data_IF_131439536159
#
_entry.id   IF_131439536159
#
_cell.length_a   1.000
_cell.length_b   1.000
_cell.length_c   1.000
_cell.angle_alpha   90.00
_cell.angle_beta   90.00
_cell.angle_gamma   90.00
#
_symmetry.space_group_name_H-M   'P 1'
#
loop_
_entity.id
_entity.type
_entity.pdbx_description
1 polymer ?
#
# COMPACT_ATOMS: atom_id res chain seq x y z
N UNK A 1 -15.48 -46.64 74.12
CA UNK A 1 -15.12 -47.67 72.31
C UNK A 1 -14.79 -46.87 71.31
N UNK A 2 -14.34 -47.05 70.42
CA UNK A 2 -13.42 -46.68 69.21
C UNK A 2 -13.87 -47.29 68.12
N UNK A 3 -14.53 -46.48 66.72
CA UNK A 3 -13.72 -45.33 66.74
C UNK A 3 -15.00 -44.38 65.73
N UNK A 4 -15.05 -43.44 64.81
CA UNK A 4 -14.56 -43.27 63.90
C UNK A 4 -15.36 -41.58 63.04
N UNK A 5 -14.73 -40.24 62.58
CA UNK A 5 -13.47 -40.23 62.19
C UNK A 5 -13.18 -38.73 62.25
N UNK A 6 -12.56 -37.88 61.51
CA UNK A 6 -11.13 -37.92 60.88
C UNK A 6 -11.23 -36.68 59.78
N UNK A 7 -10.55 -35.80 59.65
CA UNK A 7 -10.59 -34.56 58.71
C UNK A 7 -8.95 -33.96 58.90
N UNK A 8 -8.51 -33.56 57.62
CA UNK A 8 -7.18 -32.77 57.62
C UNK A 8 -7.50 -31.61 57.17
N UNK A 9 -7.44 -30.26 57.68
CA UNK A 9 -7.15 -28.82 57.33
C UNK A 9 -6.10 -28.70 56.10
N UNK A 10 -6.01 -28.11 55.48
CA UNK A 10 -5.16 -28.20 54.64
C UNK A 10 -4.74 -26.43 54.50
N UNK A 11 -3.90 -25.67 54.89
CA UNK A 11 -2.78 -24.63 54.72
C UNK A 11 -3.08 -23.77 53.52
N UNK A 12 -2.91 -22.43 53.37
CA UNK A 12 -2.83 -22.02 51.91
C UNK A 12 -1.88 -21.50 51.93
N UNK A 13 -1.01 -21.45 50.41
CA UNK A 13 0.58 -20.90 50.17
C UNK A 13 0.06 -19.97 50.14
N UNK A 14 1.65 -19.12 50.10
CA UNK A 14 1.78 -17.46 49.60
C UNK A 14 1.45 -17.08 47.85
N UNK A 15 1.06 -15.80 47.92
CA UNK A 15 1.67 -15.19 46.52
C UNK A 15 2.88 -14.48 46.26
N UNK A 16 3.19 -15.40 45.70
CA UNK A 16 4.75 -14.64 45.15
C UNK A 16 4.91 -13.85 43.53
N UNK A 17 5.19 -13.03 43.90
CA UNK A 17 5.15 -11.90 41.88
C UNK A 17 6.66 -12.49 41.36
N UNK A 18 6.55 -12.39 40.14
CA UNK A 18 7.39 -13.16 39.05
C UNK A 18 8.58 -12.04 39.42
N UNK A 19 9.88 -12.68 39.17
CA UNK A 19 11.35 -11.19 39.29
C UNK A 19 11.27 -12.18 37.38
N UNK A 20 12.50 -11.04 37.18
CA UNK A 20 12.66 -10.70 35.86
C UNK A 20 14.41 -11.58 35.84
N UNK A 21 14.64 -12.16 34.62
CA UNK A 21 16.20 -12.24 34.57
C UNK A 21 16.97 -11.31 33.99
N UNK A 22 18.17 -11.10 35.17
CA UNK A 22 18.98 -9.79 34.86
C UNK A 22 19.88 -9.67 33.61
N UNK A 23 19.87 -10.70 32.82
CA UNK A 23 20.93 -11.47 32.24
C UNK A 23 20.92 -10.82 30.74
N UNK A 24 20.53 -9.90 30.16
CA UNK A 24 20.93 -9.64 28.80
C UNK A 24 21.56 -8.27 29.19
N UNK A 25 22.48 -8.07 27.79
CA UNK A 25 23.60 -7.05 28.11
C UNK A 25 23.78 -5.81 28.00
N UNK A 26 24.21 -5.09 27.96
CA UNK A 26 24.42 -3.56 28.40
C UNK A 26 25.04 -2.83 26.88
N UNK A 27 24.64 -2.67 25.89
CA UNK A 27 24.56 -2.62 24.64
C UNK A 27 23.41 -1.83 24.05
N UNK A 28 24.03 -0.58 23.38
CA UNK A 28 23.13 -0.11 22.27
C UNK A 28 22.41 0.68 22.94
N UNK A 29 21.48 0.56 23.98
CA UNK A 29 20.74 1.22 24.87
C UNK A 29 20.95 3.10 25.42
N UNK A 30 21.18 3.90 24.18
CA UNK A 30 21.58 5.29 24.45
C UNK A 30 20.43 6.03 23.37
N UNK A 31 19.65 6.33 23.78
CA UNK A 31 18.64 7.24 23.33
C UNK A 31 17.25 7.75 23.61
N UNK A 32 16.60 6.00 23.96
CA UNK A 32 15.47 5.54 24.78
C UNK A 32 15.31 5.47 26.06
N UNK A 33 14.09 6.16 26.49
CA UNK A 33 13.74 6.66 28.04
C UNK A 33 13.55 5.11 28.22
N UNK A 34 13.95 4.43 30.11
CA UNK A 34 13.37 3.52 30.01
C UNK A 34 12.19 2.52 30.24
N UNK A 35 11.52 3.92 30.42
CA UNK A 35 9.63 3.89 30.68
C UNK A 35 9.29 3.54 29.13
N UNK A 36 9.56 3.77 28.26
CA UNK A 36 9.18 3.74 26.71
C UNK A 36 9.51 2.33 26.40
N UNK A 37 10.80 1.80 26.83
CA UNK A 37 11.27 0.68 26.01
C UNK A 37 10.57 -0.42 26.80
N UNK A 38 10.36 -0.61 28.25
CA UNK A 38 9.05 -1.37 29.08
C UNK A 38 8.04 -1.42 28.11
N UNK A 39 7.47 0.14 28.17
CA UNK A 39 6.40 0.10 27.42
C UNK A 39 5.93 -0.71 26.20
N UNK A 40 7.23 -0.62 25.12
CA UNK A 40 7.08 -1.32 23.53
C UNK A 40 7.05 -2.84 23.97
N UNK A 41 8.09 -3.12 24.95
CA UNK A 41 8.17 -4.35 25.68
C UNK A 41 6.58 -5.15 25.85
N UNK A 42 6.03 -4.87 26.69
CA UNK A 42 4.71 -4.91 26.93
C UNK A 42 3.63 -5.53 26.01
N UNK A 43 3.53 -4.19 24.66
CA UNK A 43 2.37 -3.79 23.81
C UNK A 43 2.98 -4.94 22.81
N UNK A 44 4.05 -5.75 22.64
CA UNK A 44 4.45 -6.94 22.24
C UNK A 44 4.47 -7.72 22.32
N UNK A 45 4.25 -8.18 24.12
CA UNK A 45 4.30 -9.22 24.71
C UNK A 45 2.54 -9.40 24.41
N UNK A 46 1.54 -8.55 24.58
CA UNK A 46 0.13 -8.63 24.89
C UNK A 46 -0.10 -8.98 23.25
N UNK A 47 -0.06 -8.21 22.28
CA UNK A 47 0.65 -8.50 20.87
C UNK A 47 0.71 -9.52 20.03
N UNK A 48 1.77 -10.66 21.02
CA UNK A 48 2.73 -11.72 20.21
C UNK A 48 2.42 -13.15 21.27
N UNK A 49 2.13 -12.76 22.38
CA UNK A 49 2.34 -14.14 23.51
C UNK A 49 0.33 -14.10 24.18
N UNK A 50 0.35 -15.38 24.37
CA UNK A 50 -1.11 -15.47 25.20
C UNK A 50 -0.64 -17.11 26.03
N UNK A 51 -1.49 -17.26 26.84
CA UNK A 51 -1.85 -18.43 27.94
C UNK A 51 -2.86 -18.96 26.82
N UNK A 52 -2.91 -20.55 26.55
CA UNK A 52 -3.65 -21.60 25.96
C UNK A 52 -4.78 -21.95 26.89
N UNK A 53 -5.72 -22.94 26.47
CA UNK A 53 -6.68 -23.43 27.85
C UNK A 53 -6.19 -24.70 28.82
N UNK A 54 -4.87 -25.20 28.65
CA UNK A 54 -4.41 -25.62 29.79
C UNK A 54 -3.47 -24.63 30.36
N UNK A 55 -3.08 -23.21 29.94
CA UNK A 55 -2.19 -22.84 30.83
C UNK A 55 -0.93 -22.38 30.16
N UNK A 56 -0.14 -23.11 29.01
CA UNK A 56 0.74 -23.20 28.25
C UNK A 56 0.68 -21.78 27.80
N UNK A 57 2.07 -21.32 27.89
CA UNK A 57 2.31 -20.06 27.11
C UNK A 57 2.73 -20.10 25.61
N UNK A 58 2.42 -20.05 24.87
CA UNK A 58 2.17 -19.66 23.88
C UNK A 58 2.67 -18.78 23.22
N UNK A 59 3.38 -18.24 21.81
CA UNK A 59 3.91 -17.24 21.27
C UNK A 59 3.59 -17.51 19.34
N UNK A 60 3.53 -16.67 18.97
CA UNK A 60 3.10 -16.43 17.30
C UNK A 60 3.97 -15.49 16.37
N UNK A 61 4.53 -15.92 15.70
CA UNK A 61 4.79 -14.58 14.18
C UNK A 61 3.88 -14.42 14.39
N UNK A 62 4.91 -12.70 13.16
CA UNK A 62 3.82 -11.63 12.78
C UNK A 62 2.73 -12.33 11.72
N UNK A 63 1.55 -11.90 12.27
CA UNK A 63 0.02 -12.41 11.67
C UNK A 63 -0.17 -14.39 11.68
N UNK A 64 0.63 -14.75 12.34
CA UNK A 64 0.21 -16.34 12.35
C UNK A 64 -1.48 -16.62 11.95
N UNK A 65 -2.22 -15.74 12.70
CA UNK A 65 -3.60 -16.41 12.65
C UNK A 65 -4.48 -15.53 11.90
N UNK A 66 -5.77 -16.55 11.71
CA UNK A 66 -6.68 -15.88 10.44
C UNK A 66 -7.51 -15.20 10.97
N UNK A 67 -7.56 -15.06 12.11
CA UNK A 67 -9.48 -14.95 13.10
C UNK A 67 -8.76 -13.48 13.02
N UNK A 68 -10.06 -12.16 13.12
CA UNK A 68 -9.58 -11.27 13.51
C UNK A 68 -11.47 -10.83 14.11
N UNK A 69 -11.63 -10.27 15.33
CA UNK A 69 -12.50 -9.62 15.97
C UNK A 69 -13.35 -8.78 15.05
N UNK A 70 -13.28 -7.93 14.20
CA UNK A 70 -13.64 -7.24 13.30
C UNK A 70 -14.24 -7.68 12.00
N UNK A 71 -14.14 -9.34 11.72
CA UNK A 71 -14.13 -9.84 10.63
C UNK A 71 -15.73 -10.49 10.80
N UNK A 72 -16.18 -10.11 12.29
CA UNK A 72 -17.75 -10.40 12.65
C UNK A 72 -18.33 -9.43 12.67
N UNK A 73 -17.93 -7.98 12.29
CA UNK A 73 -18.43 -6.72 12.12
C UNK A 73 -18.93 -6.44 10.34
N UNK A 74 -18.21 -6.95 9.58
CA UNK A 74 -18.62 -6.88 8.00
C UNK A 74 -19.06 -7.83 7.32
N UNK A 75 -19.74 -8.30 6.88
CA UNK A 75 -20.00 -9.28 5.84
C UNK A 75 -19.39 -8.82 5.04
N UNK A 76 -18.39 -9.38 4.19
CA UNK A 76 -18.03 -9.82 2.96
C UNK A 76 -18.28 -11.00 2.57
N UNK A 77 -18.26 -11.27 1.27
CA UNK A 77 -18.87 -12.53 0.32
C UNK A 77 -17.55 -13.20 0.23
N UNK A 78 -17.03 -14.33 0.88
CA UNK A 78 -16.51 -15.71 1.29
C UNK A 78 -16.18 -16.07 -0.40
N UNK A 79 -15.02 -15.07 -0.79
CA UNK A 79 -14.06 -15.31 -1.98
C UNK A 79 -13.14 -16.81 -1.42
N UNK A 80 -13.44 -17.88 -1.69
CA UNK A 80 -13.50 -19.25 -1.31
C UNK A 80 -11.65 -19.64 -1.52
N UNK A 81 -11.36 -19.56 -0.13
CA UNK A 81 -9.59 -20.67 0.42
C UNK A 81 -10.55 -20.93 2.20
N UNK A 82 -10.91 -22.58 1.59
CA UNK A 82 -11.05 -23.32 2.89
C UNK A 82 -10.25 -22.76 4.33
N UNK A 83 -10.50 -23.11 5.59
CA UNK A 83 -10.26 -23.04 6.97
C UNK A 83 -8.49 -23.56 6.73
N UNK A 84 -7.63 -23.41 7.15
CA UNK A 84 -6.24 -23.81 7.30
C UNK A 84 -6.24 -24.84 8.31
N UNK A 85 -6.54 -26.56 7.85
CA UNK A 85 -6.38 -27.41 8.87
C UNK A 85 -4.99 -27.30 9.62
N UNK A 86 -4.70 -27.30 11.17
CA UNK A 86 -3.07 -27.28 11.52
C UNK A 86 -2.46 -26.51 12.37
N UNK A 87 -3.20 -25.60 12.25
CA UNK A 87 -2.77 -24.18 12.73
C UNK A 87 -3.46 -24.32 14.35
N UNK A 88 -2.57 -23.90 15.33
CA UNK A 88 -3.33 -23.77 16.57
C UNK A 88 -3.92 -22.54 16.93
N UNK A 89 -5.03 -22.07 15.90
CA UNK A 89 -5.77 -20.74 16.00
C UNK A 89 -6.51 -20.35 17.30
N UNK A 90 -5.81 -20.38 18.08
CA UNK A 90 -7.69 -20.11 19.13
C UNK A 90 -8.75 -19.00 19.48
N UNK A 91 -9.40 -19.32 19.32
CA UNK A 91 -10.71 -18.12 19.45
C UNK A 91 -10.45 -16.69 19.87
N UNK A 92 -9.30 -16.74 21.49
CA UNK A 92 -9.51 -15.68 21.96
C UNK A 92 -7.99 -14.94 21.11
N UNK A 93 -7.97 -15.17 19.89
CA UNK A 93 -6.29 -14.19 19.58
C UNK A 93 -7.25 -13.05 19.40
N UNK A 94 -7.50 -12.12 19.67
CA UNK A 94 -7.88 -10.70 19.38
C UNK A 94 -6.52 -10.16 18.49
N UNK A 95 -5.98 -10.30 17.26
CA UNK A 95 -4.88 -9.19 16.79
C UNK A 95 -5.40 -8.51 16.03
N UNK A 96 -4.32 -7.03 16.07
CA UNK A 96 -4.39 -5.55 15.53
C UNK A 96 -4.62 -6.32 14.47
N UNK A 97 -4.78 -4.80 13.51
CA UNK A 97 -4.52 -4.55 11.90
C UNK A 97 -2.91 -4.43 12.03
N UNK A 98 -2.15 -4.79 10.74
CA UNK A 98 -0.79 -4.66 10.63
C UNK A 98 -0.22 -3.22 10.53
N UNK A 99 -1.12 -2.38 10.35
CA UNK A 99 -1.10 -1.08 10.56
C UNK A 99 -0.38 -0.52 11.55
N UNK A 100 -1.33 -0.84 13.13
CA UNK A 100 -1.49 -0.96 14.42
C UNK A 100 -0.22 -1.87 15.12
N UNK A 101 0.20 -3.56 14.36
CA UNK A 101 0.67 -4.47 15.11
C UNK A 101 1.92 -3.99 15.47
N UNK A 102 2.85 -3.57 16.44
CA UNK A 102 4.10 -3.67 16.56
C UNK A 102 4.63 -4.90 16.81
N UNK A 103 5.65 -5.04 15.74
CA UNK A 103 5.89 -6.65 15.11
C UNK A 103 7.39 -6.58 16.04
N UNK A 104 7.74 -5.55 16.40
CA UNK A 104 9.52 -5.87 17.14
C UNK A 104 9.53 -4.83 18.58
N UNK A 105 10.46 -4.82 19.55
CA UNK A 105 10.69 -4.44 20.45
C UNK A 105 11.68 -3.09 19.77
N UNK A 106 12.66 -3.36 19.13
CA UNK A 106 13.66 -3.00 18.88
C UNK A 106 13.59 -2.06 17.39
N UNK A 107 12.71 -1.85 16.89
CA UNK A 107 12.17 -1.13 16.33
C UNK A 107 10.13 -0.86 16.13
N UNK A 108 9.94 0.21 17.32
CA UNK A 108 8.62 0.09 17.22
C UNK A 108 7.68 0.45 16.27
N UNK A 109 8.61 1.40 15.16
CA UNK A 109 7.85 1.90 13.92
C UNK A 109 7.60 0.87 12.42
N UNK A 110 9.00 0.05 12.77
CA UNK A 110 8.37 -1.04 11.61
C UNK A 110 7.03 -1.94 11.68
N UNK A 111 6.64 -2.31 10.81
CA UNK A 111 5.10 -2.66 10.40
C UNK A 111 5.58 -3.65 9.66
N UNK A 112 4.17 -4.67 10.12
CA UNK A 112 4.50 -6.23 9.22
C UNK A 112 3.55 -6.13 7.56
N UNK A 113 3.97 -6.81 6.66
CA UNK A 113 3.69 -6.78 5.30
C UNK A 113 3.32 -7.17 4.48
N UNK A 114 2.74 -7.65 3.43
CA UNK A 114 3.00 -8.69 2.32
C UNK A 114 2.38 -8.58 0.94
N UNK A 115 3.03 -9.01 0.58
CA UNK A 115 2.21 -8.89 -1.33
C UNK A 115 2.75 -9.78 -1.94
N UNK A 116 1.17 -10.36 -2.55
CA UNK A 116 1.44 -11.45 -3.71
C UNK A 116 2.01 -11.02 -4.84
N UNK A 117 2.61 -11.54 -5.42
CA UNK A 117 3.02 -11.23 -6.65
C UNK A 117 3.19 -12.65 -7.96
N UNK A 118 3.46 -12.50 -8.93
CA UNK A 118 3.71 -13.53 -10.16
C UNK A 118 4.60 -14.84 -9.39
N UNK A 119 5.68 -14.30 -8.88
CA UNK A 119 6.62 -14.74 -7.95
C UNK A 119 6.23 -15.92 -6.68
N UNK A 120 5.00 -15.65 -6.66
CA UNK A 120 4.49 -15.94 -5.32
C UNK A 120 4.41 -15.03 -4.58
N UNK A 121 3.81 -15.45 -2.84
CA UNK A 121 3.69 -14.66 -1.77
C UNK A 121 5.23 -13.89 -1.41
N UNK A 122 5.28 -12.68 -1.09
CA UNK A 122 6.30 -12.01 0.05
C UNK A 122 6.41 -11.27 1.10
N UNK A 123 6.52 -11.72 2.23
CA UNK A 123 6.06 -10.71 3.16
C UNK A 123 7.41 -10.27 3.98
N UNK A 124 7.62 -9.10 4.90
CA UNK A 124 8.18 -8.04 5.35
C UNK A 124 7.94 -7.47 6.40
N UNK A 125 8.62 -7.13 7.28
CA UNK A 125 9.39 -6.38 8.42
C UNK A 125 9.71 -4.78 8.48
N UNK A 126 9.41 -3.94 8.57
CA UNK A 126 10.05 -2.36 7.94
C UNK A 126 8.96 -1.87 7.15
N UNK A 127 9.15 -1.06 6.73
CA UNK A 127 9.15 0.24 6.44
C UNK A 127 8.68 -0.57 3.70
N UNK A 128 7.93 0.59 3.50
CA UNK A 128 8.12 0.94 1.81
C UNK A 128 9.23 2.11 1.38
N UNK A 129 9.41 2.28 0.32
CA UNK A 129 10.03 3.19 -0.48
C UNK A 129 9.32 4.06 -1.93
N UNK A 130 9.37 4.76 -2.24
CA UNK A 130 8.72 4.94 -2.98
C UNK A 130 9.72 6.32 -3.99
N UNK A 131 10.12 5.79 -5.02
CA UNK A 131 11.19 6.30 -5.95
C UNK A 131 10.31 7.42 -7.22
N UNK A 132 10.72 8.40 -7.21
CA UNK A 132 10.53 9.07 -8.81
C UNK A 132 11.74 9.34 -9.16
N UNK A 133 12.01 9.23 -10.54
CA UNK A 133 13.02 9.73 -11.41
C UNK A 133 12.81 10.55 -12.63
N UNK A 134 13.56 10.87 -13.16
CA UNK A 134 13.60 11.31 -14.54
C UNK A 134 13.23 10.53 -15.52
N UNK A 135 12.72 10.68 -16.78
CA UNK A 135 12.79 9.60 -17.86
C UNK A 135 12.87 10.58 -18.75
N UNK A 136 13.50 11.50 -19.22
CA UNK A 136 13.61 12.27 -20.36
C UNK A 136 14.98 11.87 -21.72
N UNK A 137 14.77 11.91 -22.45
CA UNK A 137 16.12 11.37 -23.57
C UNK A 137 17.46 12.48 -23.16
N UNK A 138 17.24 13.39 -22.42
CA UNK A 138 18.56 14.55 -21.93
C UNK A 138 19.16 14.51 -21.35
N UNK A 139 19.47 13.16 -20.65
CA UNK A 139 20.21 12.99 -19.46
C UNK A 139 20.20 11.17 -18.78
N UNK A 140 20.85 10.82 -18.20
CA UNK A 140 20.41 9.85 -17.39
C UNK A 140 19.52 10.31 -16.34
N UNK A 141 18.35 9.23 -15.82
CA UNK A 141 17.64 9.25 -15.37
C UNK A 141 17.75 9.53 -13.74
N UNK A 142 17.15 10.61 -13.13
CA UNK A 142 18.01 10.94 -11.89
C UNK A 142 16.61 10.89 -11.22
N UNK A 143 16.98 10.23 -9.62
CA UNK A 143 15.95 10.12 -9.15
C UNK A 143 15.68 11.46 -8.09
N UNK A 144 14.85 12.63 -8.16
CA UNK A 144 14.35 13.82 -7.78
C UNK A 144 13.78 13.59 -6.66
N UNK A 145 12.86 12.69 -6.49
CA UNK A 145 12.17 12.71 -5.53
C UNK A 145 11.97 10.86 -4.27
N UNK A 146 11.65 10.92 -3.20
CA UNK A 146 11.90 9.96 -2.25
C UNK A 146 10.54 9.86 -1.13
N UNK A 147 9.72 9.18 -1.01
CA UNK A 147 8.94 9.18 -0.10
C UNK A 147 9.43 7.36 1.12
N UNK A 148 9.34 7.33 2.09
CA UNK A 148 9.82 6.25 2.84
C UNK A 148 8.34 6.08 3.35
N UNK A 149 7.92 5.24 3.30
CA UNK A 149 5.94 5.21 4.59
C UNK A 149 6.13 3.47 5.11
N UNK A 150 5.07 3.80 6.56
CA UNK A 150 5.22 2.21 6.89
C UNK A 150 4.90 1.15 5.95
N UNK A 151 5.05 -0.26 6.12
CA UNK A 151 5.20 -1.06 5.16
C UNK A 151 3.85 -1.48 4.89
N UNK A 152 2.69 -1.84 5.55
CA UNK A 152 1.10 -2.00 5.15
C UNK A 152 0.38 -0.79 4.64
N UNK A 153 0.89 0.60 4.41
CA UNK A 153 0.08 1.53 3.22
C UNK A 153 0.16 0.81 1.90
N UNK A 154 -0.69 1.35 1.41
CA UNK A 154 -0.63 0.97 0.33
C UNK A 154 0.31 2.08 -1.53
N UNK A 155 0.50 1.34 -2.08
CA UNK A 155 0.89 2.15 -3.27
C UNK A 155 0.21 3.35 -3.83
N UNK A 156 -0.76 3.14 -4.00
CA UNK A 156 -1.90 3.86 -4.47
C UNK A 156 -2.02 5.28 -3.06
N UNK A 157 -1.75 4.67 -1.88
CA UNK A 157 -1.75 5.71 -0.79
C UNK A 157 -0.52 7.11 -1.12
N UNK A 158 0.38 6.75 -1.80
CA UNK A 158 1.57 7.75 -1.88
C UNK A 158 1.61 8.24 -2.83
N UNK A 159 0.46 8.45 -4.08
CA UNK A 159 0.70 9.56 -4.92
C UNK A 159 0.70 11.06 -4.72
N UNK A 160 -0.75 11.04 -4.07
CA UNK A 160 -0.78 12.65 -3.99
C UNK A 160 0.10 13.41 -2.65
N UNK A 161 0.72 12.43 -2.45
CA UNK A 161 2.29 13.06 -1.12
C UNK A 161 3.48 12.97 -2.40
N UNK A 162 3.41 12.29 -3.04
CA UNK A 162 4.68 12.28 -4.44
C UNK A 162 4.47 13.74 -5.01
N UNK A 163 3.02 14.04 -5.93
CA UNK A 163 2.62 15.01 -6.51
C UNK A 163 3.39 16.09 -5.52
N UNK A 164 2.35 16.33 -4.26
CA UNK A 164 2.55 17.43 -3.15
C UNK A 164 4.35 17.82 -3.09
N UNK A 165 5.43 16.86 -3.02
CA UNK A 165 6.44 17.04 -2.86
C UNK A 165 7.44 17.71 -4.12
N UNK A 166 7.19 16.62 -4.85
CA UNK A 166 7.50 16.98 -6.74
C UNK A 166 6.75 18.41 -6.76
N UNK A 167 6.33 19.26 -6.30
CA UNK A 167 5.30 20.35 -6.89
C UNK A 167 5.81 21.13 -5.66
N UNK A 168 6.59 21.15 -4.68
CA UNK A 168 6.98 22.02 -3.53
C UNK A 168 8.96 21.80 -3.88
N UNK A 169 9.41 20.97 -4.40
CA UNK A 169 10.58 20.99 -4.76
C UNK A 169 11.02 21.26 -6.30
N UNK A 170 10.63 21.99 -6.86
CA UNK A 170 10.27 22.42 -8.50
C UNK A 170 10.30 21.46 -9.02
N UNK A 171 10.65 20.18 -8.76
CA UNK A 171 10.08 19.03 -10.14
C UNK A 171 8.70 18.48 -10.52
N UNK A 172 7.92 19.31 -10.45
CA UNK A 172 6.98 19.08 -11.17
C UNK A 172 6.63 18.55 -11.86
N UNK A 173 6.56 17.38 -12.57
CA UNK A 173 6.53 16.80 -13.91
C UNK A 173 4.74 17.64 -15.03
N UNK A 174 5.52 17.29 -16.21
CA UNK A 174 4.18 17.59 -16.96
C UNK A 174 3.59 16.28 -17.39
N UNK A 175 3.85 14.93 -17.59
CA UNK A 175 3.56 13.88 -17.12
C UNK A 175 3.97 13.18 -16.35
N UNK A 176 3.36 12.27 -15.47
CA UNK A 176 4.07 11.29 -14.71
C UNK A 176 3.62 9.41 -15.04
N UNK A 177 4.57 8.71 -16.05
CA UNK A 177 4.46 7.44 -15.58
C UNK A 177 4.44 6.99 -14.47
N UNK A 178 3.42 6.09 -13.94
CA UNK A 178 3.31 5.40 -12.92
C UNK A 178 2.66 3.64 -12.84
N UNK A 179 2.92 3.10 -11.87
CA UNK A 179 2.58 1.66 -11.94
C UNK A 179 0.82 1.68 -11.86
N UNK A 180 0.34 0.12 -11.95
CA UNK A 180 -0.58 0.18 -12.24
C UNK A 180 -1.22 -0.68 -10.09
N UNK A 181 -0.32 -0.22 -9.47
CA UNK A 181 -0.42 -0.08 -8.19
C UNK A 181 -0.92 1.58 -7.75
N UNK A 182 -0.60 2.16 -8.32
CA UNK A 182 -0.92 3.92 -7.61
C UNK A 182 -2.15 4.43 -8.18
N UNK A 183 -2.57 3.85 -9.56
CA UNK A 183 -3.78 4.01 -10.65
C UNK A 183 -5.06 4.01 -10.19
N UNK A 184 -5.79 5.00 -10.02
CA UNK A 184 -7.28 4.87 -10.32
C UNK A 184 -8.01 5.99 -10.77
N UNK A 185 -9.11 5.93 -11.33
CA UNK A 185 -9.55 7.10 -12.04
C UNK A 185 -9.50 8.26 -10.96
N UNK A 186 -9.87 8.36 -9.91
CA UNK A 186 -10.10 9.51 -8.93
C UNK A 186 -8.20 10.09 -8.81
N UNK A 187 -7.47 9.30 -8.56
CA UNK A 187 -6.07 9.58 -8.22
C UNK A 187 -5.72 10.45 -9.63
N UNK A 188 -5.98 9.91 -11.19
CA UNK A 188 -5.39 10.69 -11.69
C UNK A 188 -6.40 11.67 -11.96
N UNK A 189 -7.74 12.03 -11.57
CA UNK A 189 -8.58 12.89 -11.56
C UNK A 189 -8.34 14.12 -10.58
N UNK A 190 -7.63 13.65 -9.29
CA UNK A 190 -6.88 14.58 -8.56
C UNK A 190 -5.80 15.08 -8.96
N UNK A 191 -4.97 14.00 -9.88
CA UNK A 191 -3.31 14.61 -10.19
C UNK A 191 -3.77 16.04 -11.07
N UNK A 192 -4.77 15.58 -11.60
CA UNK A 192 -4.84 16.50 -13.45
C UNK A 192 -5.56 17.76 -12.59
N UNK A 193 -6.40 17.83 -11.63
CA UNK A 193 -7.19 19.00 -11.17
C UNK A 193 -6.33 20.04 -10.00
N UNK A 194 -6.03 18.81 -9.19
CA UNK A 194 -5.06 19.51 -7.83
C UNK A 194 -3.21 20.02 -8.30
N UNK A 195 -2.65 19.42 -9.13
CA UNK A 195 -1.35 19.23 -9.10
C UNK A 195 -1.00 19.46 -10.53
N UNK A 196 -2.01 19.65 -11.73
CA UNK A 196 -2.05 19.92 -13.38
C UNK A 196 -1.21 19.00 -13.81
N UNK A 197 -0.61 17.69 -12.71
CA UNK A 197 0.09 16.58 -13.83
C UNK A 197 -0.68 15.54 -14.41
N UNK A 198 -0.38 14.78 -15.33
CA UNK A 198 -0.78 14.13 -16.37
C UNK A 198 -0.36 12.83 -15.87
N UNK A 199 -1.24 11.86 -15.66
CA UNK A 199 -1.02 10.63 -14.92
C UNK A 199 -0.94 9.67 -16.22
N UNK A 200 -0.19 8.84 -16.90
CA UNK A 200 0.38 7.47 -17.58
C UNK A 200 0.67 6.44 -16.49
N UNK A 201 -0.82 5.25 -16.81
CA UNK A 201 -0.79 4.02 -16.27
C UNK A 201 -1.87 3.67 -16.30
N UNK A 202 -2.19 2.02 -15.91
CA UNK A 202 -3.14 1.63 -16.33
C UNK A 202 -4.32 1.31 -15.08
N UNK A 203 -5.58 1.52 -15.75
CA UNK A 203 -6.81 1.51 -14.79
C UNK A 203 -6.79 -0.07 -15.13
N UNK A 204 -6.88 -0.39 -13.85
CA UNK A 204 -7.32 -1.74 -13.69
C UNK A 204 -9.11 -2.38 -14.11
N UNK A 205 -8.90 -3.51 -15.22
CA UNK A 205 -9.99 -3.93 -15.57
C UNK A 205 -10.78 -4.86 -14.68
N UNK A 206 -12.18 -5.52 -14.83
CA UNK A 206 -12.78 -5.98 -13.80
C UNK A 206 -12.32 -7.71 -13.82
N UNK A 207 -11.74 -7.82 -12.67
CA UNK A 207 -11.02 -9.33 -12.72
C UNK A 207 -12.15 -10.22 -12.58
N UNK A 208 -12.94 -9.92 -12.48
CA UNK A 208 -14.45 -10.89 -12.57
C UNK A 208 -15.36 -10.47 -14.62
N UNK A 209 -14.61 -9.99 -14.93
CA UNK A 209 -14.63 -9.91 -16.56
C UNK A 209 -14.99 -11.52 -17.08
N UNK A 210 -14.00 -12.20 -17.38
CA UNK A 210 -13.60 -13.28 -17.47
C UNK A 210 -14.25 -14.74 -17.59
N UNK A 211 -14.96 -14.03 -15.84
CA UNK A 211 -16.13 -14.89 -15.49
C UNK A 211 -18.03 -14.13 -15.45
N UNK A 212 -17.91 -13.76 -16.36
CA UNK A 212 -19.02 -13.20 -17.17
C UNK A 212 -19.08 -12.77 -18.62
N UNK A 213 -18.90 -13.87 -18.97
CA UNK A 213 -19.09 -13.41 -20.94
C UNK A 213 -20.16 -13.33 -21.60
N UNK A 214 -21.45 -12.21 -20.45
CA UNK A 214 -22.31 -11.65 -20.72
C UNK A 214 -22.07 -9.47 -20.94
N UNK A 215 -22.81 -9.18 -21.62
CA UNK A 215 -22.90 -7.54 -21.35
C UNK A 215 -21.92 -7.14 -19.77
N UNK A 216 -20.71 -6.33 -19.89
CA UNK A 216 -19.93 -5.98 -19.12
C UNK A 216 -20.04 -4.57 -18.52
N UNK A 217 -19.47 -3.36 -17.97
CA UNK A 217 -19.62 -2.06 -17.88
C UNK A 217 -20.03 -0.80 -18.79
N UNK A 218 -18.98 -1.73 -19.75
CA UNK A 218 -18.56 -0.94 -21.33
C UNK A 218 -19.66 -1.06 -21.82
N UNK A 219 -20.56 -1.97 -22.28
CA UNK A 219 -21.32 -2.10 -23.29
C UNK A 219 -22.45 -1.01 -23.22
N UNK A 220 -22.58 -0.41 -21.89
CA UNK A 220 -23.48 -0.01 -21.82
C UNK A 220 -23.37 1.41 -21.80
N UNK A 221 -24.42 2.25 -22.60
CA UNK A 221 -24.10 3.69 -23.13
C UNK A 221 -24.59 5.12 -21.92
N UNK A 222 -24.10 5.13 -21.35
CA UNK A 222 -24.52 6.29 -20.40
C UNK A 222 -24.95 7.78 -21.22
N UNK A 223 -26.20 8.19 -20.43
CA UNK A 223 -26.57 9.22 -20.91
C UNK A 223 -26.16 10.50 -19.03
N UNK A 224 -25.47 11.62 -19.53
CA UNK A 224 -25.45 12.24 -18.21
C UNK A 224 -26.19 13.11 -18.12
N UNK A 225 -26.99 14.13 -18.97
CA UNK A 225 -27.79 14.55 -18.57
C UNK A 225 -29.10 14.36 -18.34
N UNK A 226 -29.60 13.18 -18.88
CA UNK A 226 -30.70 12.81 -18.62
C UNK A 226 -30.33 11.57 -16.88
N UNK A 227 -29.16 11.33 -16.69
CA UNK A 227 -28.88 10.46 -16.05
C UNK A 227 -29.11 8.83 -15.48
N UNK A 228 -29.04 8.36 -16.97
CA UNK A 228 -29.73 7.34 -17.31
C UNK A 228 -28.64 6.34 -18.41
N UNK A 229 -28.54 5.12 -18.05
CA UNK A 229 -28.27 4.02 -18.46
C UNK A 229 -28.46 3.10 -19.96
N UNK A 230 -28.36 3.44 -21.17
CA UNK A 230 -29.18 2.29 -22.03
C UNK A 230 -28.22 1.43 -22.12
N UNK A 231 -28.66 -0.19 -22.38
CA UNK A 231 -28.35 -1.60 -22.67
C UNK A 231 -28.13 -1.64 -23.67
N UNK A 232 -27.57 -2.72 -24.19
CA UNK A 232 -27.37 -3.34 -25.42
C UNK A 232 -28.16 -3.88 -26.11
N UNK A 233 -29.01 -4.22 -25.49
CA UNK A 233 -30.87 -4.34 -26.12
C UNK A 233 -31.88 -3.34 -26.04
N UNK A 234 -31.30 -2.16 -26.05
CA UNK A 234 -32.17 -1.08 -25.96
C UNK A 234 -33.15 -0.48 -24.77
N UNK A 235 -33.11 -1.17 -23.79
CA UNK A 235 -33.41 -0.76 -22.54
C UNK A 235 -32.75 0.35 -21.87
N UNK A 236 -33.82 1.47 -21.36
CA UNK A 236 -32.81 2.76 -20.96
C UNK A 236 -33.08 2.55 -19.67
N UNK A 237 -32.48 2.84 -18.31
CA UNK A 237 -32.69 2.80 -16.53
C UNK A 237 -33.77 3.78 -16.25
N UNK A 238 -34.51 3.42 -15.29
CA UNK A 238 -34.92 4.72 -14.87
C UNK A 238 -33.67 5.89 -14.01
N UNK A 239 -33.29 7.34 -14.10
CA UNK A 239 -32.47 8.36 -13.13
C UNK A 239 -31.93 7.23 -12.36
N UNK A 240 -30.64 7.23 -12.08
CA UNK A 240 -29.72 7.18 -11.15
C UNK A 240 -29.96 7.76 -9.86
N UNK A 241 -29.45 6.94 -8.67
CA UNK A 241 -29.35 7.49 -7.62
C UNK A 241 -27.87 7.52 -6.78
N UNK A 242 -27.64 8.91 -6.43
CA UNK A 242 -25.93 8.69 -5.52
C UNK A 242 -25.76 7.38 -4.03
N UNK A 243 -25.13 7.07 -3.83
CA UNK A 243 -24.78 6.02 -2.97
C UNK A 243 -23.63 6.00 -2.88
N UNK A 244 -23.61 5.12 -1.37
CA UNK A 244 -21.57 5.07 -0.98
C UNK A 244 -21.89 3.48 -1.73
N UNK A 245 -20.06 3.05 -1.95
CA UNK A 245 -19.77 1.70 -1.97
C UNK A 245 -18.72 1.67 -1.51
N UNK A 246 -18.16 0.82 -0.83
CA UNK A 246 -16.91 0.44 0.10
C UNK A 246 -16.65 2.16 0.86
N UNK A 247 -17.44 2.79 1.08
CA UNK A 247 -16.97 4.30 1.77
C UNK A 247 -16.77 5.44 0.69
N UNK A 248 -17.07 4.90 -0.10
CA UNK A 248 -16.47 6.17 -1.41
C UNK A 248 -18.20 6.62 -2.48
N UNK A 249 -18.02 7.20 -2.98
CA UNK A 249 -19.23 8.28 -3.94
C UNK A 249 -19.63 7.16 -5.29
N UNK A 250 -20.73 6.57 -5.55
CA UNK A 250 -20.69 5.54 -6.28
C UNK A 250 -22.75 6.03 -7.23
N UNK A 251 -22.44 6.01 -8.35
CA UNK A 251 -24.39 6.00 -8.85
C UNK A 251 -25.00 4.97 -8.78
N UNK A 252 -26.03 4.27 -8.31
CA UNK A 252 -26.48 3.23 -8.31
C UNK A 252 -27.95 3.11 -9.66
N UNK A 253 -27.26 2.13 -10.70
CA UNK A 253 -28.41 2.28 -11.89
C UNK A 253 -29.04 0.82 -11.96
N UNK A 254 -30.20 0.45 -11.51
CA UNK A 254 -31.15 -0.36 -11.03
C UNK A 254 -32.36 -0.31 -12.67
N UNK A 255 -31.80 -1.45 -13.28
CA UNK A 255 -32.82 -1.78 -14.78
C UNK A 255 -34.28 -2.25 -14.16
N UNK A 256 -35.12 -1.98 -15.53
CA UNK A 256 -36.20 -2.26 -14.66
C UNK A 256 -36.66 -3.80 -14.69
N UNK A 257 -37.35 -4.64 -12.88
CA UNK A 257 -37.33 -5.61 -13.01
C UNK A 257 -38.10 -6.38 -14.26
N UNK A 258 -39.02 -6.13 -14.55
CA UNK A 258 -40.06 -6.70 -15.92
C UNK A 258 -39.13 -6.75 -17.60
N UNK A 259 -38.53 -5.46 -17.44
CA UNK A 259 -37.46 -6.00 -18.74
C UNK A 259 -36.41 -6.43 -18.81
N UNK A 260 -36.03 -6.97 -17.24
CA UNK A 260 -34.88 -8.06 -17.73
C UNK A 260 -35.18 -9.28 -17.39
N UNK A 261 -36.87 -9.33 -16.67
CA UNK A 261 -36.93 -10.90 -16.69
C UNK A 261 -37.68 -11.35 -17.96
N UNK A 262 -38.04 -10.32 -18.98
CA UNK A 262 -38.62 -10.64 -20.85
C UNK A 262 -37.63 -10.41 -21.72
N UNK A 263 -36.55 -10.22 -20.78
CA UNK A 263 -35.40 -10.01 -21.84
C UNK A 263 -34.96 -11.65 -22.35
N UNK A 264 -34.24 -12.27 -23.29
CA UNK A 264 -33.31 -13.34 -23.64
C UNK A 264 -32.16 -13.60 -23.22
N UNK A 265 -31.26 -12.14 -23.15
CA UNK A 265 -30.08 -12.30 -22.90
C UNK A 265 -29.88 -11.93 -21.51
N UNK A 266 -31.00 -12.36 -20.48
CA UNK A 266 -30.97 -12.06 -19.26
C UNK A 266 -30.47 -12.90 -18.78
N UNK A 267 -29.96 -14.64 -19.19
CA UNK A 267 -29.20 -15.33 -18.55
C UNK A 267 -27.49 -14.75 -18.56
N UNK A 268 -26.85 -14.10 -19.48
CA UNK A 268 -25.71 -13.62 -20.18
C UNK A 268 -25.57 -12.26 -19.76
N UNK A 269 -26.82 -11.65 -19.58
CA UNK A 269 -26.50 -10.49 -18.28
C UNK A 269 -27.00 -10.23 -17.24
N UNK A 270 -27.29 -10.97 -16.68
CA UNK A 270 -27.08 -11.03 -14.78
C UNK A 270 -26.77 -11.77 -14.35
N UNK A 271 -26.83 -12.90 -14.77
CA UNK A 271 -26.14 -14.48 -14.16
C UNK A 271 -27.04 -14.31 -13.36
N UNK A 272 -28.15 -14.38 -13.12
CA UNK A 272 -29.04 -15.02 -11.70
C UNK A 272 -30.72 -14.91 -12.05
N UNK A 273 -31.50 -15.63 -11.50
CA UNK A 273 -32.72 -15.87 -11.91
C UNK A 273 -33.54 -15.74 -11.19
N UNK A 274 -32.85 -15.01 -9.84
CA UNK A 274 -33.64 -14.06 -8.61
C UNK A 274 -34.93 -13.27 -9.21
N UNK A 275 -35.53 -12.77 -10.20
CA UNK A 275 -36.36 -11.90 -10.83
C UNK A 275 -35.58 -10.31 -10.40
N UNK A 276 -34.54 -10.21 -10.03
CA UNK A 276 -33.93 -9.17 -10.15
C UNK A 276 -33.07 -8.13 -11.27
N UNK A 277 -33.48 -7.06 -11.69
CA UNK A 277 -33.16 -6.39 -12.38
C UNK A 277 -31.40 -6.61 -12.39
N UNK A 278 -30.73 -5.89 -14.08
CA UNK A 278 -29.24 -5.71 -13.59
C UNK A 278 -29.01 -4.49 -12.58
N UNK A 279 -27.82 -4.71 -12.35
CA UNK A 279 -27.62 -3.44 -11.20
C UNK A 279 -26.10 -3.13 -11.68
N UNK A 280 -26.06 -1.77 -12.31
CA UNK A 280 -24.50 -1.08 -12.28
C UNK A 280 -24.54 -0.18 -11.36
N UNK A 281 -23.10 -0.28 -10.38
CA UNK A 281 -22.46 1.21 -9.96
C UNK A 281 -21.71 1.61 -11.23
N UNK A 282 -21.89 2.84 -11.43
CA UNK A 282 -21.11 3.99 -12.04
C UNK A 282 -19.89 4.96 -10.92
N UNK A 283 -18.65 4.87 -11.40
CA UNK A 283 -18.68 6.44 -10.76
C UNK A 283 -18.89 7.97 -11.05
N UNK A 284 -18.74 8.30 -9.95
CA UNK A 284 -19.13 10.06 -10.53
C UNK A 284 -18.69 10.39 -11.95
N UNK A 285 -18.83 11.62 -12.45
CA UNK A 285 -18.66 11.83 -14.07
C UNK A 285 -17.15 12.00 -14.46
N UNK A 286 -16.45 12.56 -13.94
CA UNK A 286 -14.90 12.54 -13.92
C UNK A 286 -14.64 11.54 -13.85
N UNK A 287 -14.45 10.94 -12.68
CA UNK A 287 -13.61 9.36 -12.53
C UNK A 287 -14.49 8.19 -13.65
N UNK A 288 -15.49 8.49 -13.80
CA UNK A 288 -16.65 7.72 -14.72
C UNK A 288 -16.03 8.06 -16.12
N UNK A 289 -15.54 9.20 -16.78
CA UNK A 289 -15.37 8.81 -18.14
C UNK A 289 -14.13 8.76 -18.50
N UNK A 290 -13.36 9.16 -17.13
CA UNK A 290 -11.55 8.50 -16.99
C UNK A 290 -11.50 7.56 -17.04
N UNK A 291 -12.27 6.28 -16.32
CA UNK A 291 -11.95 4.92 -16.21
C UNK A 291 -12.44 4.69 -18.11
N UNK A 292 -13.68 5.00 -18.74
CA UNK A 292 -13.76 4.63 -19.58
C UNK A 292 -12.93 4.79 -20.91
N UNK A 293 -12.34 6.26 -20.31
CA UNK A 293 -11.31 6.35 -21.67
C UNK A 293 -9.98 5.99 -21.64
N UNK A 294 -9.04 5.97 -20.19
CA UNK A 294 -7.81 4.87 -20.18
C UNK A 294 -7.85 3.34 -20.23
N UNK A 295 -9.11 2.92 -19.99
CA UNK A 295 -9.65 1.33 -20.29
C UNK A 295 -9.44 1.10 -22.00
N UNK A 296 -9.82 1.75 -22.63
CA UNK A 296 -9.71 2.15 -24.21
C UNK A 296 -8.52 2.35 -24.74
N UNK A 297 -7.65 3.41 -24.47
CA UNK A 297 -6.41 3.88 -24.80
C UNK A 297 -5.36 2.76 -24.18
N UNK A 298 -5.42 1.75 -23.19
CA UNK A 298 -4.21 0.91 -22.64
C UNK A 298 -4.53 -0.32 -23.53
N UNK A 299 -5.80 -0.51 -24.33
CA UNK A 299 -6.00 -1.66 -25.65
C UNK A 299 -5.11 -1.36 -26.69
N UNK A 300 -4.58 -0.07 -26.89
CA UNK A 300 -4.58 0.79 -28.22
C UNK A 300 -2.74 0.58 -28.18
N UNK A 301 -1.92 0.26 -29.14
CA UNK A 301 -0.20 -0.35 -29.35
C UNK A 301 0.15 1.34 -29.33
N UNK A 302 -0.33 2.33 -29.64
CA UNK A 302 0.06 4.01 -29.36
C UNK A 302 0.43 4.19 -28.07
N UNK A 303 -0.43 3.52 -27.03
CA UNK A 303 -0.36 3.63 -25.77
C UNK A 303 0.45 3.01 -25.18
N UNK A 304 0.72 1.55 -25.28
CA UNK A 304 1.71 0.64 -24.93
C UNK A 304 3.15 1.12 -25.31
N UNK A 305 3.28 1.31 -26.47
CA UNK A 305 4.22 2.17 -26.58
C UNK A 305 5.26 3.35 -25.97
N UNK A 306 4.37 4.25 -25.50
CA UNK A 306 4.04 5.24 -24.68
C UNK A 306 4.37 4.58 -23.07
N UNK A 307 3.82 3.67 -23.14
CA UNK A 307 3.74 3.20 -20.82
C UNK A 307 4.57 2.53 -21.13
N UNK A 308 5.67 1.88 -22.44
CA UNK A 308 6.62 0.90 -22.52
C UNK A 308 7.95 1.85 -21.77
N UNK A 309 7.94 2.40 -21.75
CA UNK A 309 9.12 3.32 -20.59
C UNK A 309 8.87 3.40 -19.43
N UNK A 310 7.70 3.12 -18.39
CA UNK A 310 7.42 2.34 -17.07
C UNK A 310 9.10 1.28 -17.00
N UNK A 311 8.92 0.00 -17.79
CA UNK A 311 10.21 -0.60 -17.80
C UNK A 311 11.58 -0.18 -16.93
N UNK A 312 11.34 1.48 -17.04
CA UNK A 312 13.20 1.46 -16.58
C UNK A 312 13.28 1.91 -14.90
N UNK A 313 11.85 2.58 -14.83
CA UNK A 313 11.91 2.54 -12.96
C UNK A 313 11.91 0.68 -12.52
N UNK A 314 12.00 -0.08 -13.28
CA UNK A 314 12.25 -1.65 -12.84
C UNK A 314 13.86 -1.84 -12.50
N UNK A 315 14.46 -1.18 -13.61
CA UNK A 315 16.50 -0.95 -13.37
C UNK A 315 16.72 -0.63 -12.41
N UNK A 316 15.97 1.11 -12.46
CA UNK A 316 16.16 1.92 -10.35
C UNK A 316 15.73 1.01 -9.54
N UNK A 317 14.51 0.55 -9.34
CA UNK A 317 14.46 -0.86 -7.82
C UNK A 317 15.19 -1.41 -7.84
N UNK A 318 15.76 -2.67 -9.11
CA UNK A 318 16.98 -3.26 -9.22
C UNK A 318 18.40 -2.62 -8.81
N UNK A 319 18.54 -1.66 -9.33
CA UNK A 319 20.06 -1.03 -8.28
C UNK A 319 19.76 -0.77 -7.79
N UNK A 320 18.63 0.53 -6.74
CA UNK A 320 18.88 1.26 -5.51
C UNK A 320 19.05 -0.41 -4.45
N UNK A 321 18.44 -1.10 -4.62
CA UNK A 321 17.96 -2.96 -4.37
C UNK A 321 19.79 -4.04 -4.27
N UNK A 322 20.19 -3.62 -5.13
CA UNK A 322 21.60 -4.57 -5.59
C UNK A 322 22.90 -3.83 -5.41
N UNK A 323 23.20 -2.99 -5.96
CA UNK A 323 24.39 -2.15 -5.88
C UNK A 323 24.51 -1.33 -4.45
N UNK A 324 23.38 -1.02 -3.40
CA UNK A 324 22.97 0.25 -2.64
C UNK A 324 22.09 -0.75 -1.47
N UNK A 325 21.86 -1.96 -1.49
CA UNK A 325 21.28 -2.28 -0.26
C UNK A 325 20.01 -1.90 0.43
N UNK A 326 19.14 -1.26 -0.57
CA UNK A 326 17.90 -0.85 -0.25
C UNK A 326 17.20 -1.61 1.09
N UNK A 327 16.94 -2.82 0.70
CA UNK A 327 16.20 -3.48 1.31
C UNK A 327 16.86 -4.06 2.76
N UNK A 328 17.88 -2.95 3.13
CA UNK A 328 18.39 -3.67 4.66
C UNK A 328 18.35 -2.48 5.12
N UNK A 329 17.23 -1.37 6.15
CA UNK A 329 17.48 -0.78 7.15
C UNK A 329 18.22 -0.68 8.06
N UNK A 330 19.50 -0.15 7.82
CA UNK A 330 20.51 -0.62 9.31
C UNK A 330 20.27 0.74 10.30
N UNK A 331 19.07 1.47 10.34
CA UNK A 331 18.17 2.91 10.93
C UNK A 331 16.78 1.90 11.44
N UNK A 332 16.58 2.48 12.96
CA UNK A 332 15.13 2.13 13.08
C UNK A 332 14.11 3.77 13.22
N UNK A 333 13.21 3.28 12.95
CA UNK A 333 12.00 4.26 12.84
C UNK A 333 12.19 5.23 11.46
N UNK A 334 11.26 5.61 11.46
CA UNK A 334 10.43 6.01 10.09
C UNK A 334 11.50 7.16 9.37
N UNK A 335 11.83 8.07 10.37
CA UNK A 335 12.51 9.39 10.15
C UNK A 335 14.02 8.95 9.17
N UNK A 336 15.01 7.59 10.65
CA UNK A 336 16.23 7.63 9.99
C UNK A 336 16.03 6.77 9.22
N UNK A 337 15.16 5.72 8.83
CA UNK A 337 15.09 5.03 7.70
C UNK A 337 14.91 6.00 6.46
N UNK A 338 13.88 7.30 6.22
CA UNK A 338 13.64 7.85 5.36
C UNK A 338 15.07 8.74 4.97
N UNK A 339 16.04 9.14 5.94
CA UNK A 339 17.24 9.41 5.43
C UNK A 339 18.07 8.18 4.75
N UNK A 340 17.97 7.52 5.50
CA UNK A 340 19.19 6.23 4.52
C UNK A 340 18.34 6.12 2.83
N UNK A 341 17.17 6.06 3.18
CA UNK A 341 16.60 5.70 1.32
C UNK A 341 16.81 6.76 0.16
N UNK A 342 17.12 8.33 0.87
CA UNK A 342 17.18 9.44 0.40
C UNK A 342 19.03 9.64 0.22
N UNK A 343 19.64 9.04 1.06
CA UNK A 343 21.23 8.81 0.96
C UNK A 343 21.45 7.69 0.11
N UNK A 344 20.85 6.60 -0.04
CA UNK A 344 20.65 5.74 -1.43
C UNK A 344 20.74 6.41 -2.67
N UNK A 345 19.24 6.99 -2.85
CA UNK A 345 19.09 7.86 -4.11
C UNK A 345 20.18 8.94 -4.75
N UNK A 346 20.63 9.51 -3.42
CA UNK A 346 21.71 10.53 -3.65
C UNK A 346 22.75 9.78 -4.29
N UNK A 347 23.23 8.49 -3.73
CA UNK A 347 24.41 8.10 -4.24
C UNK A 347 24.38 7.32 -5.59
N UNK A 348 23.16 6.45 -5.81
CA UNK A 348 22.64 6.38 -7.14
C UNK A 348 22.82 7.70 -8.31
N UNK A 349 22.37 8.63 -7.97
CA UNK A 349 22.45 9.96 -9.01
C UNK A 349 24.11 10.26 -9.13
N UNK A 350 24.96 10.17 -8.14
CA UNK A 350 26.09 10.29 -8.38
C UNK A 350 27.05 9.40 -9.03
N UNK A 351 26.61 8.53 -8.69
CA UNK A 351 27.16 7.26 -9.99
C UNK A 351 26.54 6.79 -11.58
N UNK A 352 25.13 7.95 -11.73
CA UNK A 352 24.51 7.55 -13.17
C UNK A 352 24.90 8.89 -13.75
N UNK A 353 25.38 10.12 -12.57
CA UNK A 353 25.85 11.39 -13.19
C UNK A 353 27.33 10.98 -13.55
N UNK A 354 28.39 10.79 -12.91
CA UNK A 354 29.55 10.32 -12.67
C UNK A 354 30.07 9.11 -14.21
N UNK A 355 29.10 8.29 -14.68
CA UNK A 355 29.20 7.19 -15.56
C UNK A 355 28.80 8.26 -17.08
N UNK A 356 27.69 8.90 -17.10
CA UNK A 356 27.51 10.10 -18.02
C UNK A 356 28.05 11.14 -18.66
N UNK A 357 28.80 11.94 -17.50
CA UNK A 357 29.87 12.81 -18.22
C UNK A 357 31.50 12.22 -17.78
N UNK A 358 32.19 11.67 -18.96
CA UNK A 358 33.32 11.48 -19.07
C UNK A 358 34.16 12.41 -18.10
N UNK A 359 35.63 12.75 -17.39
CA UNK A 359 36.23 13.44 -16.75
C UNK A 359 36.48 14.71 -17.70
N UNK A 360 36.49 15.62 -17.32
CA UNK A 360 37.18 17.20 -17.95
C UNK A 360 35.46 17.36 -19.04
N UNK A 361 35.08 16.28 -19.15
CA UNK A 361 33.48 16.80 -20.23
C UNK A 361 32.44 17.18 -19.65
N UNK A 362 32.47 17.37 -18.06
CA UNK A 362 31.01 18.28 -17.55
C UNK A 362 31.03 19.32 -17.72
N UNK A 363 29.71 20.21 -18.22
CA UNK A 363 29.84 21.43 -18.45
C UNK A 363 30.02 22.69 -17.66
N UNK A 364 31.47 23.58 -18.06
CA UNK A 364 32.42 24.35 -17.73
C UNK A 364 30.99 25.58 -16.67
N UNK A 365 30.54 25.02 -15.52
CA UNK A 365 30.69 25.73 -14.29
C UNK A 365 31.17 26.97 -13.94
N UNK A 366 31.07 27.99 -13.81
CA UNK A 366 31.71 29.47 -13.36
C UNK A 366 31.95 29.10 -11.77
N UNK A 367 33.67 29.20 -12.15
CA UNK A 367 34.36 28.91 -10.95
C UNK A 367 33.78 29.37 -9.42
N UNK A 368 33.16 28.47 -8.64
CA UNK A 368 32.02 29.01 -7.20
C UNK A 368 32.95 30.12 -6.95
N UNK A 369 32.56 31.53 -6.86
CA UNK A 369 32.62 32.71 -6.28
C UNK A 369 34.03 32.38 -4.81
N UNK A 370 34.92 32.60 -4.46
CA UNK A 370 35.61 32.35 -3.65
C UNK A 370 35.11 32.36 -2.10
N UNK A 371 35.44 31.41 -1.66
CA UNK A 371 34.43 31.54 -0.14
C UNK A 371 34.89 32.65 0.96
N UNK A 372 34.15 33.63 1.82
CA UNK A 372 34.51 34.35 2.49
C UNK A 372 35.90 33.99 3.33
N UNK A 373 36.27 33.00 3.91
CA UNK A 373 37.54 32.68 4.35
C UNK A 373 38.39 32.66 2.90
N UNK A 374 38.12 31.81 2.17
CA UNK A 374 39.39 32.26 0.37
C UNK A 374 39.38 33.38 0.15
N UNK A 375 38.60 34.19 0.57
CA UNK A 375 38.69 35.95 0.51
C UNK A 375 39.84 36.60 1.56
N UNK A 376 39.29 36.03 2.95
CA UNK A 376 40.33 36.53 3.61
C UNK A 376 40.92 35.91 3.59
N UNK A 377 41.97 34.52 3.55
CA UNK A 377 43.62 34.63 2.74
C UNK A 377 44.34 35.05 2.32
N UNK A 378 43.32 35.82 0.87
CA UNK A 378 43.89 36.24 -0.05
C UNK A 378 44.64 37.63 0.24
N UNK A 379 43.25 38.26 0.76
CA UNK A 379 44.02 39.84 1.60
C UNK A 379 44.52 38.85 3.03
N UNK A 380 45.25 38.23 3.14
CA UNK A 380 46.32 38.17 4.98
C UNK A 380 47.47 37.50 3.98
N UNK A 381 47.39 37.75 2.57
CA UNK A 381 48.72 36.89 1.74
C UNK A 381 49.21 38.05 0.62
N UNK A 382 48.35 39.65 0.51
CA UNK A 382 48.83 40.12 -0.23
C UNK A 382 48.77 42.14 0.96
#
# INVERSE_FOLDING_TARGET
>A
MAPATGSRTASRPSSERPTWPDSWGRSSVRTWGEKSVRRHLRQVWVQQYWHDASGQLCWRQAKSTRDRASRRAVEQRNTGKTSAAGRPDADSARVPWSTMEIVTPHDPEARYSQKVTAAGQRDWIGYRDHQTETCDETGPNVIVQVVTRPAPQQDIDALDDIHQQLTRQGFRPVEHVVDGGYVTPDSIHQAATKWNIAVLGPVRDDPQAAQRPGFTKEDFRIDWDNRTLTCPNGITSPPWKPTLGDGHPRLSVLFPRKACRECDDRLKCTGNVDGKGRHIFLLPEPQQKIQTQVRKDQKTGTWQRRYAIRAGCEATVSETVHAHGLRHCRYRGLAKTHVQHVLTAAGTNIIRLSECFPPGTTPASPPRPPGHFQRLCQRLTS
#
